data_IF_341814535502
#
_entry.id   IF_341814535502
#
_cell.length_a   1.000
_cell.length_b   1.000
_cell.length_c   1.000
_cell.angle_alpha   90.00
_cell.angle_beta   90.00
_cell.angle_gamma   90.00
#
_symmetry.space_group_name_H-M   'P 1'
#
loop_
_entity.id
_entity.type
_entity.pdbx_description
1 polymer ?
#
# COMPACT_ATOMS: atom_id res chain seq x y z
N UNK A 1 11.30 -13.58 -2.88
CA UNK A 1 9.86 -12.86 -2.18
C UNK A 1 9.97 -11.55 -2.41
N UNK A 2 9.10 -10.75 -3.15
CA UNK A 2 9.13 -9.23 -3.10
C UNK A 2 9.31 -8.16 -1.96
N UNK A 3 9.33 -7.43 -2.66
CA UNK A 3 10.01 -6.31 -1.42
C UNK A 3 8.91 -5.52 -0.85
N UNK A 4 8.15 -6.14 0.53
CA UNK A 4 6.84 -5.52 1.36
C UNK A 4 6.79 -4.28 1.41
N UNK A 5 6.36 -3.49 1.02
CA UNK A 5 6.65 -1.75 1.41
C UNK A 5 4.66 -0.82 2.16
N UNK A 6 4.78 -0.67 3.45
CA UNK A 6 3.57 -0.45 3.57
C UNK A 6 3.55 1.49 4.14
N UNK A 7 2.71 1.91 3.75
CA UNK A 7 2.66 3.71 3.62
C UNK A 7 1.44 3.88 4.52
N UNK A 8 1.42 4.29 5.71
CA UNK A 8 0.57 4.84 6.56
C UNK A 8 0.37 6.38 7.03
N UNK A 9 -0.37 6.90 6.68
CA UNK A 9 -1.23 8.69 7.07
C UNK A 9 -2.67 8.85 6.68
N UNK A 10 -3.07 9.83 7.52
CA UNK A 10 -4.13 10.00 7.79
C UNK A 10 -4.56 10.80 5.91
N UNK A 11 -5.82 10.91 5.54
CA UNK A 11 -6.17 11.72 4.54
C UNK A 11 -5.82 13.01 4.26
N UNK A 12 -5.19 13.29 2.78
CA UNK A 12 -4.08 14.55 2.71
C UNK A 12 -2.99 14.77 3.22
N UNK A 13 -2.16 13.62 3.65
CA UNK A 13 -0.78 13.24 4.08
C UNK A 13 0.38 13.39 3.50
N UNK A 14 -0.39 13.12 1.76
CA UNK A 14 0.56 13.16 0.96
C UNK A 14 0.40 11.37 0.30
N UNK A 15 -0.15 10.48 0.78
CA UNK A 15 0.25 9.35 0.14
C UNK A 15 0.11 8.75 -1.06
N UNK A 16 -1.11 9.32 -2.28
CA UNK A 16 -1.32 9.29 -3.58
C UNK A 16 -0.45 9.85 -4.07
N UNK A 17 -0.17 11.45 -3.66
CA UNK A 17 0.97 12.42 -4.09
C UNK A 17 1.96 12.14 -4.32
N UNK A 18 2.57 10.72 -3.22
CA UNK A 18 3.88 10.35 -3.58
C UNK A 18 4.25 9.24 -4.79
N UNK A 19 3.33 9.30 -5.44
CA UNK A 19 3.40 8.36 -6.56
C UNK A 19 3.77 9.34 -7.65
N UNK A 20 3.56 10.73 -7.63
CA UNK A 20 4.00 11.44 -8.42
C UNK A 20 5.48 11.36 -9.29
N UNK A 21 6.41 10.98 -9.23
CA UNK A 21 7.46 11.11 -9.65
C UNK A 21 7.99 9.25 -10.32
N UNK A 22 6.94 8.62 -10.05
CA UNK A 22 7.30 6.79 -10.57
C UNK A 22 7.36 6.89 -11.93
N UNK A 23 8.03 5.85 -12.56
CA UNK A 23 8.38 5.81 -14.23
C UNK A 23 6.61 4.98 -14.30
N UNK A 24 5.82 4.83 -14.87
CA UNK A 24 4.93 4.84 -15.73
C UNK A 24 5.02 3.08 -16.33
N UNK A 25 6.08 3.27 -16.56
CA UNK A 25 6.45 2.39 -17.51
C UNK A 25 7.14 1.08 -17.13
N UNK A 26 7.91 0.63 -15.70
CA UNK A 26 8.01 -0.31 -14.78
C UNK A 26 6.89 -0.23 -13.48
N UNK A 27 5.91 1.01 -13.37
CA UNK A 27 5.12 1.00 -12.52
C UNK A 27 3.76 0.88 -12.71
N UNK A 28 2.80 -0.10 -11.65
CA UNK A 28 1.58 -0.41 -11.90
C UNK A 28 0.98 0.05 -10.68
N UNK A 29 -0.47 0.23 -11.15
CA UNK A 29 -1.31 0.96 -9.86
C UNK A 29 -2.46 -0.14 -9.77
N UNK A 30 -2.65 -0.50 -8.17
CA UNK A 30 -4.26 -0.76 -8.10
C UNK A 30 -4.78 0.41 -7.56
N UNK A 31 -6.01 0.49 -7.58
CA UNK A 31 -7.20 1.74 -7.04
C UNK A 31 -8.14 1.02 -6.45
N UNK A 32 -8.23 0.68 -5.10
CA UNK A 32 -9.69 0.32 -4.03
C UNK A 32 -10.57 1.55 -4.45
N UNK A 33 -10.59 2.30 -4.53
CA UNK A 33 -11.61 3.73 -4.92
C UNK A 33 -10.93 4.50 -6.20
N UNK A 34 -11.97 4.85 -6.37
CA UNK A 34 -12.27 5.48 -8.44
C UNK A 34 -12.12 7.09 -8.32
N UNK A 35 -10.85 7.52 -7.88
CA UNK A 35 -10.82 8.82 -7.85
C UNK A 35 -10.02 9.23 -8.93
N UNK A 36 -9.46 10.52 -9.00
CA UNK A 36 -7.91 11.00 -9.41
C UNK A 36 -7.21 10.96 -8.88
N UNK A 37 -5.83 10.53 -9.50
CA UNK A 37 -4.63 10.58 -8.44
C UNK A 37 -4.23 12.19 -8.32
N UNK A 38 -3.92 12.67 -7.42
CA UNK A 38 -3.11 14.24 -7.10
C UNK A 38 -2.11 14.35 -7.85
N UNK A 39 -2.44 14.48 -8.95
CA UNK A 39 -0.77 14.94 -9.41
C UNK A 39 -0.51 15.12 -11.62
N UNK A 40 -0.20 15.95 -11.88
CA UNK A 40 -0.19 16.32 -13.27
C UNK A 40 -0.32 15.07 -13.96
N UNK A 41 -1.22 14.69 -15.08
CA UNK A 41 -0.62 13.47 -16.38
C UNK A 41 -1.04 12.46 -15.67
N UNK A 42 -1.58 12.10 -14.72
CA UNK A 42 -1.85 10.41 -14.20
C UNK A 42 -2.22 10.34 -15.24
N UNK A 43 -3.67 10.52 -15.61
CA UNK A 43 -4.67 9.71 -16.67
C UNK A 43 -3.74 9.45 -18.05
N UNK A 44 -2.78 10.08 -18.48
CA UNK A 44 -2.06 9.79 -19.52
C UNK A 44 -0.74 8.83 -19.27
N UNK A 45 -0.59 8.98 -17.92
CA UNK A 45 0.56 8.07 -17.63
C UNK A 45 0.13 6.47 -17.35
N UNK A 46 -1.00 6.56 -16.73
CA UNK A 46 -1.32 5.22 -15.76
C UNK A 46 -3.03 5.42 -16.58
N UNK A 47 -2.86 5.14 -17.93
CA UNK A 47 -4.17 4.60 -18.57
C UNK A 47 -4.90 3.01 -17.54
N UNK A 48 -6.30 3.21 -17.55
CA UNK A 48 -7.19 2.30 -17.20
C UNK A 48 -6.71 0.95 -18.15
N UNK A 49 -6.14 -0.50 -17.90
CA UNK A 49 -6.14 -1.52 -18.65
C UNK A 49 -7.14 -2.09 -18.91
N UNK A 50 -7.00 -2.73 -20.13
CA UNK A 50 -8.26 -2.78 -20.91
C UNK A 50 -8.26 -4.40 -21.39
N UNK A 51 -9.36 -4.55 -21.89
CA UNK A 51 -9.51 -6.50 -22.03
C UNK A 51 -8.04 -6.82 -22.43
N UNK A 52 -6.96 -6.73 -23.45
CA UNK A 52 -5.89 -6.91 -23.76
C UNK A 52 -4.68 -6.95 -22.98
N UNK A 53 -5.13 -5.86 -21.69
CA UNK A 53 -3.73 -5.91 -20.95
C UNK A 53 -3.08 -4.69 -20.86
N UNK A 54 -3.71 -4.00 -22.06
CA UNK A 54 -3.03 -2.53 -22.36
C UNK A 54 -3.55 -1.63 -20.78
N UNK A 55 -2.49 -1.09 -20.62
CA UNK A 55 -2.61 -0.18 -19.50
C UNK A 55 -1.58 -0.61 -18.32
N UNK A 56 -1.59 1.13 -17.77
CA UNK A 56 -0.87 0.58 -16.25
C UNK A 56 -1.57 0.99 -15.08
N UNK A 57 -3.22 0.80 -14.75
CA UNK A 57 -4.00 1.04 -13.86
C UNK A 57 -5.09 -0.19 -13.64
N UNK A 58 -5.44 -0.49 -12.94
CA UNK A 58 -6.41 -0.95 -12.64
C UNK A 58 -7.37 -0.53 -11.33
N UNK A 59 -8.48 -0.37 -11.68
CA UNK A 59 -9.36 0.19 -10.56
C UNK A 59 -10.33 -1.02 -9.81
N UNK A 60 -9.82 -1.39 -8.64
CA UNK A 60 -10.95 -2.60 -8.11
C UNK A 60 -10.91 -2.57 -6.51
N UNK A 61 -11.46 -2.65 -5.94
CA UNK A 61 -11.83 -2.98 -4.23
C UNK A 61 -12.27 -4.96 -4.46
N UNK A 62 -12.66 -5.22 -5.09
CA UNK A 62 -12.78 -6.78 -5.06
C UNK A 62 -11.13 -7.52 -5.02
N UNK A 63 -11.49 -8.22 -3.82
CA UNK A 63 -9.81 -9.20 -3.50
C UNK A 63 -9.35 -10.10 -4.56
N UNK A 64 -10.79 -10.97 -5.50
CA UNK A 64 -9.97 -11.75 -6.23
C UNK A 64 -9.37 -10.72 -7.31
N UNK A 65 -9.79 -9.60 -8.19
CA UNK A 65 -9.63 -9.47 -9.07
C UNK A 65 -8.05 -8.66 -9.17
N UNK A 66 -7.86 -8.23 -7.63
CA UNK A 66 -6.69 -7.81 -7.38
C UNK A 66 -5.56 -8.40 -6.62
N UNK A 67 -5.97 -10.35 -6.45
CA UNK A 67 -4.92 -11.17 -6.39
C UNK A 67 -5.11 -11.65 -7.91
N UNK A 68 -5.59 -11.67 -9.08
CA UNK A 68 -5.29 -11.78 -10.14
C UNK A 68 -4.53 -11.21 -10.56
N UNK A 69 -4.90 -9.46 -10.38
CA UNK A 69 -3.81 -8.77 -10.91
C UNK A 69 -2.59 -8.86 -10.57
N UNK A 70 -2.14 -9.27 -9.56
CA UNK A 70 -0.77 -9.48 -8.93
C UNK A 70 -0.25 -10.74 -9.56
N UNK A 71 -1.35 -11.57 -9.84
CA UNK A 71 -0.48 -12.53 -10.28
C UNK A 71 -0.09 -12.69 -11.59
N UNK A 72 -0.56 -11.71 -12.86
CA UNK A 72 -0.53 -11.40 -13.79
C UNK A 72 0.54 -10.28 -13.65
N UNK A 73 0.82 -9.70 -13.37
CA UNK A 73 2.09 -8.70 -13.19
C UNK A 73 3.22 -9.08 -12.65
N UNK A 74 3.31 -9.87 -11.77
CA UNK A 74 4.31 -11.04 -11.48
C UNK A 74 4.64 -11.90 -12.77
N UNK A 75 4.47 -12.29 -14.19
CA UNK A 75 4.64 -12.45 -15.38
C UNK A 75 5.46 -11.61 -16.14
N UNK A 76 5.12 -10.48 -15.89
CA UNK A 76 5.59 -9.09 -16.51
C UNK A 76 6.19 -8.37 -16.19
N UNK A 77 7.63 -8.83 -16.62
CA UNK A 77 9.05 -8.25 -16.06
C UNK A 77 9.51 -7.01 -16.67
N UNK A 78 8.65 -6.31 -17.46
CA UNK A 78 8.87 -4.44 -17.35
C UNK A 78 8.47 -3.99 -16.02
N UNK A 79 7.34 -4.74 -15.37
CA UNK A 79 6.73 -4.41 -14.19
C UNK A 79 8.07 -4.45 -13.04
N UNK A 80 8.74 -3.32 -12.17
CA UNK A 80 9.42 -3.43 -10.93
C UNK A 80 8.72 -2.91 -9.75
N UNK A 81 7.19 -2.38 -9.50
CA UNK A 81 7.04 -1.62 -8.90
C UNK A 81 5.39 -1.42 -8.95
N UNK A 82 4.83 -2.22 -7.87
CA UNK A 82 3.15 -2.46 -7.89
C UNK A 82 3.07 -1.30 -6.80
N UNK A 83 1.98 -0.65 -6.59
CA UNK A 83 1.57 0.28 -6.13
C UNK A 83 -0.71 -0.10 -5.70
N UNK A 84 -0.36 -0.43 -4.46
CA UNK A 84 -2.43 -0.32 -4.00
C UNK A 84 -2.77 0.72 -3.30
N UNK A 85 -3.14 1.41 -3.87
CA UNK A 85 -3.49 2.73 -3.52
C UNK A 85 -5.23 2.67 -2.67
N UNK A 86 -4.96 3.46 -1.67
CA UNK A 86 -6.09 2.66 -0.80
C UNK A 86 -6.62 1.96 -0.01
N UNK A 87 -5.95 1.20 -0.14
CA UNK A 87 -6.04 -0.42 0.44
C UNK A 87 -6.76 -0.47 1.45
N UNK A 88 -7.24 0.65 2.68
CA UNK A 88 -8.26 0.19 3.17
C UNK A 88 -9.35 -0.09 3.10
N UNK A 89 -9.63 0.55 1.73
CA UNK A 89 -11.46 0.40 1.43
C UNK A 89 -11.28 -1.01 0.94
N UNK A 90 -10.45 -1.92 0.08
CA UNK A 90 -10.55 -3.04 0.13
C UNK A 90 -11.90 -3.77 1.09
N UNK A 91 -11.22 -3.67 2.70
CA UNK A 91 -12.11 -4.32 3.06
C UNK A 91 -13.45 -3.24 3.47
N UNK A 92 -13.22 -2.09 3.67
CA UNK A 92 -14.44 -1.00 3.87
C UNK A 92 -15.72 -1.12 3.17
N UNK A 93 -15.45 -1.27 1.59
CA UNK A 93 -16.50 -1.39 0.77
C UNK A 93 -16.33 -3.07 0.78
N UNK A 94 -16.41 -4.02 1.11
CA UNK A 94 -16.74 -5.27 1.55
C UNK A 94 -17.41 -5.16 2.21
N UNK A 95 -17.25 -4.57 3.53
CA UNK A 95 -18.13 -4.31 4.99
C UNK A 95 -19.66 -4.10 4.04
N UNK A 96 -19.27 -2.91 3.66
CA UNK A 96 -20.45 -2.06 3.48
C UNK A 96 -21.33 -2.74 2.35
N UNK A 97 -20.91 -3.46 1.65
CA UNK A 97 -21.96 -4.40 0.39
C UNK A 97 -22.60 -5.47 1.04
N UNK A 98 -22.08 -6.09 2.44
CA UNK A 98 -22.01 -7.24 3.06
C UNK A 98 -22.50 -7.02 4.62
N UNK A 99 -23.35 -5.48 4.47
CA UNK A 99 -23.58 -4.82 6.22
C UNK A 99 -24.98 -5.52 6.37
N UNK A 100 -25.76 -6.01 5.80
CA UNK A 100 -27.20 -6.56 5.97
C UNK A 100 -26.66 -8.01 6.04
N UNK A 101 -25.95 -8.82 5.64
CA UNK A 101 -25.47 -10.07 6.22
C UNK A 101 -25.32 -10.13 8.28
N UNK A 102 -26.34 -10.99 8.21
CA UNK A 102 -26.08 -11.31 9.95
C UNK A 102 -25.09 -12.36 10.19
N UNK A 103 -24.86 -12.32 11.97
CA UNK A 103 -23.60 -13.85 12.03
C UNK A 103 -22.23 -12.78 11.82
N UNK A 104 -21.19 -13.40 12.90
CA UNK A 104 -19.87 -12.49 12.96
C UNK A 104 -18.65 -13.64 11.62
N UNK A 105 -19.37 -14.45 10.76
CA UNK A 105 -18.82 -14.92 10.02
C UNK A 105 -17.94 -14.40 8.73
N UNK A 106 -19.04 -13.61 8.28
CA UNK A 106 -18.49 -12.52 7.30
C UNK A 106 -17.46 -12.07 7.75
N UNK A 107 -16.61 -11.48 9.06
CA UNK A 107 -15.52 -10.24 9.73
C UNK A 107 -14.52 -11.20 9.65
N UNK A 108 -14.83 -12.88 9.40
CA UNK A 108 -13.63 -13.62 9.41
C UNK A 108 -13.18 -13.83 8.28
N UNK A 109 -14.13 -13.99 7.00
CA UNK A 109 -14.00 -14.01 5.33
C UNK A 109 -13.08 -12.61 5.27
N UNK A 110 -14.07 -11.35 5.62
CA UNK A 110 -13.19 -10.08 5.41
C UNK A 110 -12.12 -10.45 5.41
N UNK A 111 -11.81 -10.35 6.68
CA UNK A 111 -10.11 -10.43 7.66
C UNK A 111 -9.54 -11.27 6.43
N UNK A 112 -9.81 -11.95 6.34
CA UNK A 112 -9.25 -13.70 5.34
C UNK A 112 -8.79 -12.87 4.34
N UNK A 113 -9.97 -12.72 3.33
CA UNK A 113 -10.00 -11.48 1.79
C UNK A 113 -8.91 -10.57 1.67
N UNK A 114 -8.41 -9.34 3.15
CA UNK A 114 -7.44 -8.90 3.26
C UNK A 114 -6.30 -9.32 3.32
N UNK A 115 -5.94 -9.96 4.59
CA UNK A 115 -5.11 -10.87 4.43
C UNK A 115 -4.19 -11.69 3.10
N UNK A 116 -5.06 -12.10 2.81
CA UNK A 116 -4.53 -13.17 1.36
C UNK A 116 -4.17 -12.32 0.46
N UNK A 117 -4.76 -11.02 -0.23
CA UNK A 117 -3.85 -10.01 -0.99
C UNK A 117 -2.67 -9.35 -0.52
N UNK A 118 -2.24 -9.33 1.12
CA UNK A 118 -0.91 -9.31 1.40
C UNK A 118 0.41 -11.07 1.49
N UNK A 119 -0.70 -11.58 1.69
CA UNK A 119 -0.02 -13.04 1.52
C UNK A 119 0.41 -13.30 -0.14
N UNK A 120 -0.62 -13.37 -1.17
CA UNK A 120 -0.01 -13.26 -2.06
C UNK A 120 1.21 -12.09 -3.08
N UNK A 121 0.85 -11.08 -2.39
CA UNK A 121 1.85 -10.13 -2.68
C UNK A 121 3.33 -10.47 -2.25
N UNK A 122 3.32 -10.86 -0.87
CA UNK A 122 4.74 -11.36 -0.57
C UNK A 122 5.31 -12.78 -1.00
N UNK A 123 4.37 -13.34 -2.12
CA UNK A 123 5.25 -14.50 -2.74
C UNK A 123 5.38 -13.71 -4.13
N UNK A 124 5.03 -13.17 -4.60
CA UNK A 124 5.53 -12.46 -5.99
C UNK A 124 7.00 -12.70 -5.80
N UNK A 125 7.77 -12.46 -6.93
CA UNK A 125 9.00 -12.29 -7.08
C UNK A 125 9.95 -11.38 -6.62
N UNK A 126 11.07 -11.86 -6.73
CA UNK A 126 12.20 -11.06 -5.67
C UNK A 126 13.01 -9.46 -6.18
N UNK A 127 12.66 -9.06 -7.19
CA UNK A 127 12.99 -8.03 -8.10
C UNK A 127 11.45 -6.72 -8.27
N UNK A 128 10.44 -7.14 -7.50
CA UNK A 128 9.17 -6.50 -7.31
C UNK A 128 8.81 -5.73 -5.78
N UNK A 129 8.42 -4.61 -6.03
CA UNK A 129 8.38 -3.50 -5.01
C UNK A 129 6.71 -3.39 -4.94
N UNK A 130 6.52 -3.72 -3.86
CA UNK A 130 4.86 -4.23 -3.82
C UNK A 130 4.56 -2.89 -2.79
N UNK A 131 4.32 -2.12 -3.01
CA UNK A 131 3.73 -0.15 -1.85
C UNK A 131 1.89 -0.93 -1.95
N UNK A 132 1.68 -0.50 -0.49
CA UNK A 132 0.40 -0.55 -0.07
C UNK A 132 0.30 0.99 0.77
N UNK A 133 -0.56 1.55 -0.12
CA UNK A 133 -1.06 3.05 0.75
C UNK A 133 -2.33 3.07 1.34
N UNK A 134 -2.13 3.15 2.93
CA UNK A 134 -3.28 2.85 3.53
C UNK A 134 -3.74 3.93 4.43
N UNK A 135 -4.56 3.93 5.27
CA UNK A 135 -5.18 4.73 6.29
C UNK A 135 -4.42 4.22 7.55
N UNK A 136 -4.45 5.23 8.04
CA UNK A 136 -3.62 4.85 9.67
C UNK A 136 -5.09 5.42 10.75
N UNK A 137 -4.91 4.65 11.64
CA UNK A 137 -6.04 5.10 13.19
C UNK A 137 -5.33 5.68 14.23
N UNK A 138 -5.39 6.58 15.10
CA UNK A 138 -4.80 6.95 16.69
C UNK A 138 -5.65 5.86 17.36
N UNK A 139 -5.18 5.60 18.61
CA UNK A 139 -5.44 5.00 19.62
C UNK A 139 -5.82 6.27 20.92
N UNK A 140 -6.28 5.90 21.70
CA UNK A 140 -6.65 6.71 22.71
C UNK A 140 -5.56 7.07 23.58
N UNK A 141 -4.18 6.15 23.37
CA UNK A 141 -3.12 6.21 23.88
C UNK A 141 -1.84 7.50 23.03
N UNK A 142 -2.57 7.45 21.92
CA UNK A 142 -1.75 8.55 21.46
C UNK A 142 -1.15 7.49 20.08
N UNK A 143 -0.82 6.65 20.31
CA UNK A 143 0.12 5.63 19.33
C UNK A 143 -1.48 5.30 18.27
N UNK A 144 -0.30 5.10 16.55
CA UNK A 144 -0.99 4.95 15.43
C UNK A 144 -0.77 4.09 15.32
N UNK A 145 -1.64 3.09 14.41
CA UNK A 145 -1.50 2.04 13.98
C UNK A 145 -2.53 1.57 12.39
N UNK A 146 -2.32 0.85 11.77
CA UNK A 146 -3.08 0.55 10.00
C UNK A 146 -4.62 0.75 10.71
N UNK A 147 -5.07 1.74 9.81
CA UNK A 147 -6.60 1.24 9.94
C UNK A 147 -7.04 -0.34 9.16
N UNK A 148 -8.05 -0.93 10.49
CA UNK A 148 -8.74 -2.06 9.70
C UNK A 148 -9.65 -2.46 10.55
N UNK A 149 -10.86 -3.34 10.10
CA UNK A 149 -12.16 -3.54 10.45
C UNK A 149 -12.11 -5.07 11.22
N UNK A 150 -12.99 -5.23 12.16
CA UNK A 150 -13.16 -6.09 12.86
C UNK A 150 -12.16 -6.97 13.64
N UNK A 151 -12.22 -7.37 14.92
CA UNK A 151 -11.62 -7.78 16.05
C UNK A 151 -10.52 -9.11 15.27
N UNK A 152 -10.56 -9.38 14.25
CA UNK A 152 -9.79 -10.21 13.93
C UNK A 152 -8.59 -9.59 13.50
N UNK A 153 -8.42 -8.55 12.68
CA UNK A 153 -7.35 -7.93 12.34
C UNK A 153 -6.66 -6.79 13.38
N UNK A 154 -7.71 -6.41 13.75
CA UNK A 154 -7.63 -5.38 15.09
C UNK A 154 -6.70 -5.81 16.12
N UNK A 155 -7.27 -7.04 16.56
CA UNK A 155 -6.55 -7.42 18.37
C UNK A 155 -5.82 -8.62 18.01
N UNK A 156 -6.12 -9.53 16.79
CA UNK A 156 -5.46 -10.83 16.64
C UNK A 156 -4.13 -10.76 15.82
N UNK A 157 -3.95 -9.93 14.85
CA UNK A 157 -3.72 -10.11 13.53
C UNK A 157 -1.95 -8.62 13.60
N UNK A 158 -1.66 -9.02 14.19
CA UNK A 158 -0.46 -7.63 13.46
C UNK A 158 -0.45 -7.11 11.94
N UNK A 159 -0.92 -6.79 11.01
CA UNK A 159 -1.08 -6.21 9.87
C UNK A 159 0.65 -5.96 9.68
N UNK A 160 0.94 -4.63 10.00
CA UNK A 160 2.34 -4.37 10.25
C UNK A 160 3.65 -5.00 10.16
N UNK A 161 3.08 -6.15 10.71
CA UNK A 161 4.08 -7.49 11.27
C UNK A 161 4.80 -8.45 9.98
N UNK A 162 3.32 -7.85 9.16
CA UNK A 162 3.86 -8.09 7.41
C UNK A 162 4.41 -7.79 6.58
N UNK A 163 5.07 -6.79 6.92
CA UNK A 163 5.93 -5.68 6.09
C UNK A 163 6.92 -5.83 6.95
N UNK A 164 8.12 -5.59 5.93
CA UNK A 164 9.53 -5.23 6.20
C UNK A 164 9.80 -3.60 6.34
N UNK A 165 9.20 -2.63 5.41
CA UNK A 165 9.13 -1.53 5.79
C UNK A 165 7.48 -0.88 5.81
N UNK A 166 7.54 -0.28 7.00
CA UNK A 166 6.56 0.70 7.50
C UNK A 166 6.92 2.29 7.11
N UNK A 167 6.43 3.05 6.52
CA UNK A 167 6.65 4.18 6.59
C UNK A 167 5.15 5.18 7.18
N UNK A 168 5.17 6.07 7.58
CA UNK A 168 4.44 6.87 7.98
C UNK A 168 4.53 8.52 7.37
N UNK A 169 3.54 8.89 6.76
CA UNK A 169 3.52 10.48 6.03
C UNK A 169 3.03 11.30 7.29
N UNK A 170 4.44 12.46 7.49
CA UNK A 170 4.41 13.23 7.95
C UNK A 170 4.13 14.83 7.75
N UNK A 171 3.65 15.70 7.97
CA UNK A 171 3.83 17.41 7.99
C UNK A 171 4.68 18.36 8.78
N UNK A 172 5.44 18.31 8.01
CA UNK A 172 6.07 19.38 8.93
C UNK A 172 6.69 20.80 8.27
N UNK A 173 5.96 21.85 8.71
CA UNK A 173 6.57 23.48 7.61
C UNK A 173 5.99 23.80 6.41
N UNK A 174 4.85 22.53 6.49
CA UNK A 174 4.19 22.96 5.23
C UNK A 174 4.55 21.87 4.11
N UNK A 175 5.40 20.91 4.69
CA UNK A 175 6.58 20.35 3.78
C UNK A 175 5.85 18.90 3.70
N UNK A 176 5.95 17.77 3.43
CA UNK A 176 5.55 16.05 3.37
C UNK A 176 6.71 15.71 3.25
N UNK A 177 6.38 14.71 4.26
CA UNK A 177 7.36 13.96 4.23
C UNK A 177 6.97 12.24 4.28
N UNK A 178 8.16 11.43 4.46
CA UNK A 178 7.98 9.83 5.18
C UNK A 178 8.65 9.72 6.46
N UNK A 179 8.37 9.12 7.25
CA UNK A 179 9.11 8.90 8.92
C UNK A 179 9.41 7.78 8.57
N UNK A 180 10.73 7.52 8.59
CA UNK A 180 11.78 6.31 8.45
C UNK A 180 11.97 5.32 9.38
N UNK A 181 11.93 5.82 10.70
CA UNK A 181 12.19 5.32 11.98
C UNK A 181 11.14 5.40 13.19
N UNK A 182 11.14 4.32 14.09
CA UNK A 182 10.30 4.57 15.31
C UNK A 182 10.10 5.65 16.16
N UNK A 183 9.21 6.38 16.22
CA UNK A 183 9.29 7.63 16.94
C UNK A 183 8.68 7.14 18.78
N UNK A 184 8.10 5.64 18.82
CA UNK A 184 7.22 5.58 19.99
C UNK A 184 6.23 5.51 20.01
N UNK A 185 5.37 6.45 19.20
CA UNK A 185 4.09 6.76 18.90
C UNK A 185 3.09 5.78 17.85
N UNK A 186 3.94 5.37 17.15
CA UNK A 186 3.88 4.56 15.60
C UNK A 186 4.24 3.61 15.48
N UNK A 187 3.75 2.75 14.18
CA UNK A 187 4.49 1.38 13.73
C UNK A 187 5.46 1.27 12.39
N UNK A 188 6.14 2.56 12.58
CA UNK A 188 7.24 2.72 11.39
C UNK A 188 8.34 1.83 11.69
N UNK A 189 9.06 1.26 10.42
CA UNK A 189 10.06 0.61 10.61
C UNK A 189 10.83 0.31 9.41
N UNK A 190 12.02 0.27 9.14
CA UNK A 190 12.89 -0.17 8.28
C UNK A 190 14.54 -0.52 8.63
N UNK A 191 14.86 -1.12 7.38
CA UNK A 191 16.08 -2.21 8.08
C UNK A 191 17.17 -1.73 8.31
N UNK A 192 18.04 -1.84 9.29
CA UNK A 192 19.12 -1.07 9.81
C UNK A 192 20.03 -0.01 8.27
N UNK A 193 20.47 1.14 8.33
CA UNK A 193 21.46 1.17 7.61
C UNK A 193 20.64 1.37 6.39
N UNK A 194 19.09 1.40 5.46
CA UNK A 194 18.27 1.53 4.84
C UNK A 194 18.47 2.85 4.28
N UNK A 195 17.96 3.31 5.35
CA UNK A 195 17.64 5.18 5.02
C UNK A 195 18.55 6.12 6.48
N UNK A 196 19.66 7.05 5.83
CA UNK A 196 20.34 8.01 6.97
C UNK A 196 19.37 8.72 7.71
N UNK A 197 18.17 8.98 7.16
CA UNK A 197 17.60 10.52 7.75
C UNK A 197 16.18 9.98 8.83
N UNK A 198 16.08 10.21 9.36
CA UNK A 198 14.54 9.79 10.09
C UNK A 198 13.14 10.27 9.37
N UNK A 199 13.18 11.65 8.70
CA UNK A 199 12.34 12.35 8.01
C UNK A 199 12.88 12.51 5.95
N UNK A 200 12.20 11.73 5.11
CA UNK A 200 13.01 11.96 3.67
C UNK A 200 11.66 12.67 3.04
N UNK A 201 12.06 13.08 1.85
CA UNK A 201 11.37 13.13 1.08
C UNK A 201 10.36 12.90 0.55
N UNK A 202 8.61 13.06 0.81
CA UNK A 202 7.21 12.08 0.46
C UNK A 202 7.60 11.81 -0.99
N UNK A 203 8.71 10.93 -1.31
CA UNK A 203 8.42 10.89 -2.97
C UNK A 203 8.90 8.97 -2.94
N UNK A 204 7.75 7.93 -3.67
CA UNK A 204 8.06 7.06 -3.66
C UNK A 204 8.82 6.35 -4.85
N UNK A 205 9.51 6.91 -5.43
CA UNK A 205 10.77 6.90 -6.84
C UNK A 205 12.10 7.00 -5.76
N UNK A 206 12.23 7.98 -4.76
CA UNK A 206 13.52 8.04 -3.96
C UNK A 206 13.48 6.60 -2.63
N UNK A 207 12.16 6.50 -2.42
CA UNK A 207 12.23 4.95 -1.52
C UNK A 207 12.68 3.66 -1.91
N UNK A 208 11.86 3.60 -3.97
CA UNK A 208 12.12 2.65 -4.30
C UNK A 208 13.60 2.32 -4.84
N UNK A 209 13.91 3.21 -4.89
CA UNK A 209 15.19 3.80 -5.50
C UNK A 209 16.43 3.14 -4.51
N UNK A 210 16.24 3.53 -3.00
CA UNK A 210 16.84 3.05 -2.05
C UNK A 210 16.87 1.60 -1.33
N UNK A 211 15.30 1.07 -1.82
CA UNK A 211 15.46 -0.62 -1.48
C UNK A 211 16.34 -1.09 -2.05
N UNK A 212 16.08 -0.46 -4.00
CA UNK A 212 16.94 -1.24 -4.61
C UNK A 212 18.57 -1.40 -4.16
N UNK A 213 18.92 0.02 -3.62
CA UNK A 213 20.32 0.26 -3.66
C UNK A 213 20.93 -1.01 -2.33
N UNK A 214 19.33 -1.10 -1.07
CA UNK A 214 20.02 -1.96 -0.11
C UNK A 214 20.29 -3.58 -0.68
N UNK A 215 18.92 -3.73 -1.22
CA UNK A 215 18.67 -5.09 -1.43
C UNK A 215 19.81 -5.67 -2.89
N UNK A 216 19.82 -4.69 -3.89
CA UNK A 216 20.10 -5.18 -5.16
C UNK A 216 21.66 -5.37 -5.38
N UNK A 217 22.13 -4.56 -4.48
CA UNK A 217 23.66 -4.85 -4.25
C UNK A 217 24.60 -5.31 -5.72
#
# INVERSE_FOLDING_TARGET
>A
MSNLILILGQSGTGKSTSIRNMDSKDTFIIQAVNKPLPFKGFKKNYPIMDKDGKGRRLVSDNYDRIISCLKYLNNDKDIKNIIIDDFQYVISNEFMVRAKEKGFDKFTEMAQHYYMIIDVASRLREDLNVIFLSHNEQKEDGTSKVKTIGKLLDEKITIEGLFTIVLNTVIQDNKYYFQTQNNGFNTTKSPLGMFDEQLIENDLKLVTEKINEYYGG
#
